data_IF_873926092524
#
_entry.id   IF_873926092524
#
_cell.length_a   1.000
_cell.length_b   1.000
_cell.length_c   1.000
_cell.angle_alpha   90.00
_cell.angle_beta   90.00
_cell.angle_gamma   90.00
#
_symmetry.space_group_name_H-M   'P 1'
#
loop_
_entity.id
_entity.type
_entity.pdbx_description
1 polymer ?
#
# COMPACT_ATOMS: atom_id res chain seq x y z
N UNK A 1 14.65 5.89 3.08
CA UNK A 1 13.86 5.10 3.00
C UNK A 1 14.19 4.29 1.97
N UNK A 2 13.93 2.85 1.22
CA UNK A 2 14.48 1.90 0.74
C UNK A 2 13.81 1.85 -0.56
N UNK A 3 14.29 1.55 -1.59
CA UNK A 3 13.67 1.23 -2.66
C UNK A 3 11.97 0.53 -2.99
N UNK A 4 12.48 -0.75 -2.08
CA UNK A 4 11.42 -1.71 -1.37
C UNK A 4 10.09 -0.60 -1.15
N UNK A 5 10.27 0.08 -0.39
CA UNK A 5 8.86 1.06 0.44
C UNK A 5 8.98 1.84 -0.30
N UNK A 6 9.37 2.85 -1.37
CA UNK A 6 8.86 3.71 -2.46
C UNK A 6 8.01 2.87 -3.42
N UNK A 7 8.77 1.65 -4.00
CA UNK A 7 7.63 1.11 -4.76
C UNK A 7 6.47 0.91 -4.47
N UNK A 8 6.32 -0.02 -2.85
CA UNK A 8 5.01 0.42 -2.15
C UNK A 8 4.20 1.23 -2.21
N UNK A 9 4.93 2.95 -2.03
CA UNK A 9 4.06 3.80 -1.82
C UNK A 9 3.42 4.17 -2.68
N UNK A 10 4.32 4.23 -4.07
CA UNK A 10 3.94 4.18 -5.49
C UNK A 10 2.60 3.47 -5.53
N UNK A 11 2.37 1.83 -5.60
CA UNK A 11 2.14 0.96 -5.69
C UNK A 11 0.49 1.40 -5.16
N UNK A 12 0.66 2.08 -3.83
CA UNK A 12 -0.27 2.96 -3.61
C UNK A 12 -1.00 4.15 -3.42
N UNK A 13 -0.62 4.63 -4.49
CA UNK A 13 -0.68 5.87 -4.73
C UNK A 13 -2.20 5.98 -5.87
N UNK A 14 -2.29 5.05 -6.39
CA UNK A 14 -3.14 4.61 -7.58
C UNK A 14 -5.03 4.17 -6.85
N UNK A 15 -6.01 4.67 -7.32
CA UNK A 15 -6.97 4.84 -6.40
C UNK A 15 -7.61 3.42 -6.71
N UNK A 16 -7.50 2.67 -8.20
CA UNK A 16 -7.84 1.38 -8.61
C UNK A 16 -7.08 0.35 -7.67
N UNK A 17 -5.90 0.23 -7.62
CA UNK A 17 -4.66 -0.51 -6.92
C UNK A 17 -5.41 -0.54 -5.32
N UNK A 18 -5.73 0.13 -4.77
CA UNK A 18 -6.26 1.09 -3.29
C UNK A 18 -7.65 -0.02 -2.93
N UNK A 19 -8.51 -0.04 -4.48
CA UNK A 19 -9.24 -0.49 -4.45
C UNK A 19 -9.50 -2.32 -4.24
N UNK A 20 -8.75 -2.49 -5.12
CA UNK A 20 -7.78 -4.15 -5.64
C UNK A 20 -7.48 -4.93 -3.34
N UNK A 21 -7.11 -3.85 -2.75
CA UNK A 21 -6.42 -4.22 -2.04
C UNK A 21 -7.37 -4.74 -0.92
N UNK A 22 -8.62 -3.33 -0.83
CA UNK A 22 -9.44 -3.18 0.08
C UNK A 22 -10.22 -4.60 -0.07
N UNK A 23 -10.64 -4.91 -1.62
CA UNK A 23 -11.57 -6.18 -1.72
C UNK A 23 -10.22 -7.65 -1.10
N UNK A 24 -9.43 -7.97 -1.31
CA UNK A 24 -8.94 -8.85 -0.65
C UNK A 24 -8.14 -8.71 0.56
N UNK A 25 -8.89 -7.97 1.38
CA UNK A 25 -9.19 -7.93 2.70
C UNK A 25 -9.85 -8.61 3.68
N UNK A 26 -10.40 -9.39 2.48
CA UNK A 26 -11.51 -10.30 3.49
C UNK A 26 -10.81 -12.10 2.91
N UNK A 27 -9.88 -11.85 2.01
CA UNK A 27 -9.33 -13.66 1.64
C UNK A 27 -8.78 -13.25 0.37
N UNK A 28 -7.94 -14.73 0.22
CA UNK A 28 -7.97 -14.82 -1.45
C UNK A 28 -9.06 -14.84 -2.38
N UNK A 29 -8.45 -14.11 -3.98
CA UNK A 29 -9.84 -13.76 -4.77
C UNK A 29 -9.20 -14.43 -5.96
N UNK A 30 -9.92 -14.70 -7.19
CA UNK A 30 -9.19 -15.09 -8.30
C UNK A 30 -9.68 -13.70 -9.31
N UNK A 31 -8.98 -13.59 -10.14
CA UNK A 31 -9.20 -11.85 -10.89
C UNK A 31 -10.15 -11.39 -11.19
N UNK A 32 -11.40 -12.50 -11.92
CA UNK A 32 -12.74 -12.28 -11.98
C UNK A 32 -13.41 -11.67 -10.78
N UNK A 33 -13.12 -12.09 -9.62
CA UNK A 33 -13.88 -12.09 -8.66
C UNK A 33 -13.18 -10.68 -8.36
N UNK A 34 -12.12 -10.11 -8.65
CA UNK A 34 -12.26 -9.11 -8.00
C UNK A 34 -12.42 -7.76 -8.89
N UNK A 35 -12.31 -7.92 -10.20
CA UNK A 35 -12.84 -6.80 -11.31
C UNK A 35 -14.53 -6.74 -11.13
N UNK A 36 -15.04 -7.96 -10.26
CA UNK A 36 -16.75 -7.97 -10.76
C UNK A 36 -17.36 -6.54 -10.80
N UNK A 37 -16.66 -5.86 -9.19
CA UNK A 37 -17.61 -4.49 -8.99
C UNK A 37 -17.03 -3.33 -9.05
N UNK A 38 -15.26 -3.07 -9.88
CA UNK A 38 -14.68 -2.28 -10.27
C UNK A 38 -14.75 -1.62 -11.47
N UNK A 39 -15.01 -0.09 -11.49
CA UNK A 39 -15.27 -0.06 -13.23
C UNK A 39 -14.09 0.05 -14.50
N UNK A 40 -13.37 -1.04 -14.01
CA UNK A 40 -12.22 -1.09 -15.05
C UNK A 40 -12.24 -2.25 -15.76
N UNK A 41 -11.51 -2.64 -16.91
CA UNK A 41 -11.45 -4.16 -17.49
C UNK A 41 -10.92 -4.54 -16.91
N UNK A 42 -11.04 -6.02 -16.88
CA UNK A 42 -10.05 -7.18 -16.66
C UNK A 42 -8.98 -7.09 -16.62
N UNK A 43 -8.41 -6.89 -17.99
CA UNK A 43 -6.86 -6.44 -18.55
C UNK A 43 -6.26 -5.72 -18.17
N UNK A 44 -6.97 -4.48 -17.44
CA UNK A 44 -6.49 -3.49 -16.29
C UNK A 44 -6.14 -4.31 -14.88
N UNK A 45 -7.41 -4.60 -14.53
CA UNK A 45 -6.85 -5.34 -13.03
C UNK A 45 -5.47 -6.22 -13.25
N UNK A 46 -5.64 -7.09 -14.10
CA UNK A 46 -4.69 -7.84 -14.15
C UNK A 46 -3.26 -7.24 -14.31
N UNK A 47 -3.32 -5.80 -15.46
CA UNK A 47 -2.20 -4.95 -15.15
C UNK A 47 -1.78 -4.35 -13.34
N UNK A 48 -2.88 -3.66 -12.58
CA UNK A 48 -2.35 -3.33 -11.63
C UNK A 48 -1.90 -4.35 -10.70
N UNK A 49 -2.66 -6.00 -10.70
CA UNK A 49 -2.45 -6.81 -9.68
C UNK A 49 -0.53 -7.10 -10.09
N UNK A 50 -0.06 -6.56 -11.27
CA UNK A 50 1.58 -7.48 -11.35
C UNK A 50 2.31 -5.86 -10.48
N UNK A 51 1.46 -4.94 -10.72
CA UNK A 51 2.79 -3.54 -10.26
C UNK A 51 2.24 -4.24 -8.69
N UNK A 52 1.11 -4.35 -8.39
CA UNK A 52 1.09 -5.07 -6.51
C UNK A 52 1.62 -5.78 -6.10
N UNK A 53 1.93 -6.71 -7.14
CA UNK A 53 2.65 -8.39 -6.70
C UNK A 53 4.46 -7.48 -7.06
N UNK A 54 4.81 -6.87 -7.85
CA UNK A 54 5.83 -6.68 -7.91
C UNK A 54 6.80 -6.05 -6.94
N UNK A 55 5.51 -4.88 -5.94
CA UNK A 55 5.63 -4.09 -5.13
C UNK A 55 5.63 -4.77 -3.58
N UNK A 56 5.44 -6.34 -3.76
CA UNK A 56 5.24 -7.07 -2.55
C UNK A 56 3.97 -7.25 -1.86
N UNK A 57 3.06 -5.67 -2.19
CA UNK A 57 1.77 -5.88 -1.73
C UNK A 57 0.60 -7.35 -2.19
N UNK A 58 0.64 -7.87 -2.97
CA UNK A 58 0.23 -9.27 -3.23
C UNK A 58 1.19 -10.51 -3.31
N UNK A 59 -0.10 -11.97 -3.72
CA UNK A 59 0.84 -12.44 -3.58
C UNK A 59 -0.03 -13.22 -4.47
N UNK A 60 0.39 -14.48 -5.32
CA UNK A 60 -0.28 -15.30 -5.83
C UNK A 60 0.00 -16.93 -5.77
N UNK A 61 -1.32 -17.55 -6.04
CA UNK A 61 -1.14 -18.85 -6.61
C UNK A 61 -2.17 -19.90 -6.85
N UNK A 62 -1.42 -20.94 -7.46
CA UNK A 62 -2.04 -21.44 -8.24
C UNK A 62 -3.15 -22.40 -7.49
N UNK A 63 -4.68 -22.28 -7.82
CA UNK A 63 -5.90 -22.99 -7.49
C UNK A 63 -6.12 -23.91 -8.06
N UNK A 64 -6.28 -24.52 -8.65
CA UNK A 64 -6.76 -25.57 -10.04
C UNK A 64 -6.52 -25.32 -10.86
N UNK A 65 -7.43 -24.36 -12.05
CA UNK A 65 -7.38 -23.61 -13.14
C UNK A 65 -7.49 -22.27 -12.90
N UNK A 66 -7.35 -22.06 -11.70
CA UNK A 66 -7.33 -20.32 -11.25
C UNK A 66 -6.25 -20.49 -10.22
N UNK A 67 -6.08 -18.87 -10.62
CA UNK A 67 -4.90 -17.94 -9.89
C UNK A 67 -5.54 -17.15 -8.56
N UNK A 68 -5.37 -17.45 -7.67
CA UNK A 68 -5.52 -16.47 -6.30
C UNK A 68 -4.37 -15.56 -5.96
N UNK A 69 -5.17 -14.27 -5.68
CA UNK A 69 -4.35 -13.28 -5.25
C UNK A 69 -4.69 -12.92 -3.69
N UNK A 70 -3.71 -12.89 -2.91
CA UNK A 70 -3.83 -12.36 -1.32
C UNK A 70 -3.21 -11.01 -0.90
N UNK A 71 -3.45 -10.92 0.35
CA UNK A 71 -2.52 -9.69 0.64
C UNK A 71 -1.58 -10.03 1.30
N UNK A 72 0.16 -9.53 1.18
CA UNK A 72 1.54 -10.37 1.59
C UNK A 72 0.76 -9.47 2.91
N UNK A 73 0.97 -10.15 4.13
CA UNK A 73 1.05 -9.66 5.32
C UNK A 73 2.32 -9.15 6.11
N UNK A 74 3.44 -9.48 5.24
CA UNK A 74 4.80 -8.82 5.70
C UNK A 74 4.75 -8.00 5.28
N UNK A 75 4.14 -7.22 3.75
CA UNK A 75 4.48 -6.62 3.17
C UNK A 75 4.28 -5.30 3.85
N UNK A 76 2.57 -5.43 4.42
CA UNK A 76 2.09 -4.63 5.16
C UNK A 76 2.31 -4.33 6.54
N UNK A 77 3.54 -4.92 6.97
CA UNK A 77 3.64 -5.23 8.65
C UNK A 77 5.19 -3.86 8.56
N UNK A 78 5.59 -4.14 7.52
CA UNK A 78 6.74 -4.03 7.14
C UNK A 78 7.11 -2.12 6.86
N UNK A 79 6.04 -2.32 6.00
CA UNK A 79 5.22 -0.37 5.84
C UNK A 79 4.79 0.16 6.84
N UNK A 80 3.98 -0.86 7.39
CA UNK A 80 3.62 0.07 8.93
C UNK A 80 4.50 0.28 10.13
N UNK A 81 5.44 -0.61 10.12
CA UNK A 81 6.95 -0.15 11.03
C UNK A 81 7.69 0.96 9.95
N UNK A 82 7.75 1.41 8.63
CA UNK A 82 8.20 2.39 7.85
C UNK A 82 7.67 3.87 8.64
N UNK A 83 6.50 3.82 8.61
CA UNK A 83 5.35 4.95 8.72
C UNK A 83 5.41 4.74 10.23
N UNK A 84 5.63 4.46 10.99
CA UNK A 84 5.49 4.26 12.67
C UNK A 84 6.74 5.58 13.15
N UNK A 85 7.96 4.96 12.11
CA UNK A 85 9.47 5.59 12.36
C UNK A 85 8.93 7.23 11.60
N UNK A 86 8.63 6.77 10.67
CA UNK A 86 8.33 8.32 10.03
C UNK A 86 7.33 9.01 10.68
N UNK A 87 6.53 8.62 11.20
CA UNK A 87 5.80 9.75 12.27
C UNK A 87 6.39 10.10 13.56
N UNK A 88 7.14 9.37 14.13
CA UNK A 88 7.70 9.38 15.12
C UNK A 88 9.16 10.65 15.04
N UNK A 89 9.40 10.63 13.59
CA UNK A 89 10.47 11.35 13.46
C UNK A 89 10.20 12.94 13.15
N UNK A 90 8.84 12.61 12.21
CA UNK A 90 8.46 13.76 11.84
C UNK A 90 7.58 14.52 12.91
N UNK A 91 6.98 13.87 14.27
CA UNK A 91 6.56 14.43 14.88
C UNK A 91 7.78 14.91 16.20
N UNK A 92 8.69 14.31 16.22
CA UNK A 92 9.89 15.29 17.11
C UNK A 92 10.42 16.32 16.28
N UNK A 93 10.47 16.24 15.32
CA UNK A 93 10.91 17.87 14.09
C UNK A 93 10.29 18.51 14.65
N UNK A 94 8.40 18.48 14.33
CA UNK A 94 7.79 19.11 14.62
C UNK A 94 7.88 20.01 16.11
N UNK A 95 7.96 19.06 17.05
CA UNK A 95 8.16 19.71 18.36
C UNK A 95 9.56 20.41 18.75
N UNK A 96 10.58 20.20 17.96
CA UNK A 96 11.74 20.59 18.22
C UNK A 96 11.25 22.19 17.39
N UNK A 97 10.76 21.88 16.51
CA UNK A 97 10.75 23.96 15.78
C UNK A 97 9.77 24.24 16.60
N UNK A 98 8.71 23.66 17.59
CA UNK A 98 7.57 24.52 18.05
C UNK A 98 8.38 24.90 19.51
N UNK A 99 8.93 24.13 19.58
CA UNK A 99 9.99 25.12 21.20
C UNK A 99 10.73 25.70 20.94
N UNK A 100 12.21 25.74 19.86
CA UNK A 100 12.96 26.55 19.85
C UNK A 100 12.61 27.88 18.83
N UNK A 101 11.20 27.89 18.41
CA UNK A 101 10.44 29.18 17.74
C UNK A 101 11.40 30.83 18.27
N UNK A 102 11.75 31.07 17.19
CA UNK A 102 12.06 32.90 17.72
C UNK A 102 10.94 33.52 18.53
N UNK A 103 11.93 34.50 19.17
CA UNK A 103 10.27 35.14 20.22
C UNK A 103 9.94 35.91 19.92
N UNK A 104 9.76 36.63 18.56
CA UNK A 104 9.53 37.60 17.44
C UNK A 104 8.14 36.81 16.85
N UNK A 105 7.97 35.77 16.70
CA UNK A 105 6.77 34.40 16.57
C UNK A 105 5.69 34.57 17.03
N UNK A 106 6.00 34.57 18.85
CA UNK A 106 4.99 34.76 19.18
C UNK A 106 3.83 35.64 19.60
N UNK A 107 4.28 36.80 19.09
CA UNK A 107 3.16 38.01 18.86
C UNK A 107 2.03 37.73 18.40
#
# INVERSE_FOLDING_TARGET
>A
MTAYHEAQLDALGDATRRAILSRLRHGPLPVGEIARDLPVSRPAISQHLRVLKNAHLVVDRSAGTRRLYSLNPAAFDSLRDYFDRFWTQALASFKHAVEHRPSEERR
#
